data_IF_721862944524
#
_entry.id   IF_721862944524
#
_cell.length_a   1.000
_cell.length_b   1.000
_cell.length_c   1.000
_cell.angle_alpha   90.00
_cell.angle_beta   90.00
_cell.angle_gamma   90.00
#
_symmetry.space_group_name_H-M   'P 1'
#
loop_
_entity.id
_entity.type
_entity.pdbx_description
1 polymer ?
#
# COMPACT_ATOMS: atom_id res chain seq x y z
N UNK A 1 -11.19 8.19 -21.41
CA UNK A 1 -10.28 9.38 -22.12
C UNK A 1 -9.28 9.97 -21.04
N UNK A 2 -10.88 10.48 -19.88
CA UNK A 2 -10.65 11.87 -19.21
C UNK A 2 -9.38 11.82 -18.34
N UNK A 3 -9.20 10.84 -17.21
CA UNK A 3 -8.25 10.52 -16.34
C UNK A 3 -6.80 11.31 -16.45
N UNK A 4 -6.52 10.87 -17.81
CA UNK A 4 -5.05 10.99 -18.02
C UNK A 4 -4.69 12.29 -18.01
N UNK A 5 -5.55 13.49 -18.60
CA UNK A 5 -5.50 14.95 -18.49
C UNK A 5 -4.82 15.63 -16.99
N UNK A 6 -5.92 14.88 -16.15
CA UNK A 6 -5.89 15.48 -14.62
C UNK A 6 -4.63 15.22 -14.12
N UNK A 7 -4.97 13.91 -14.29
CA UNK A 7 -3.39 13.01 -13.33
C UNK A 7 -1.79 13.83 -13.56
N UNK A 8 -2.33 14.15 -15.76
CA UNK A 8 -0.35 14.87 -15.96
C UNK A 8 -0.83 16.50 -15.46
N UNK A 9 -2.00 16.76 -15.46
CA UNK A 9 -1.71 18.32 -14.86
C UNK A 9 -1.72 18.21 -13.38
N UNK A 10 -2.06 17.30 -12.47
CA UNK A 10 -1.57 17.45 -10.89
C UNK A 10 -0.24 17.03 -10.78
N UNK A 11 0.76 16.11 -11.39
CA UNK A 11 1.66 15.54 -11.30
C UNK A 11 2.37 16.94 -11.43
N UNK A 12 2.19 18.01 -12.56
CA UNK A 12 2.90 19.59 -13.06
C UNK A 12 3.12 20.48 -11.91
N UNK A 13 1.87 20.30 -11.24
CA UNK A 13 1.55 21.06 -10.55
C UNK A 13 2.50 20.80 -8.87
N UNK A 14 2.45 19.63 -8.91
CA UNK A 14 3.33 18.92 -7.61
C UNK A 14 4.60 19.33 -8.24
N UNK A 15 5.55 19.01 -9.09
CA UNK A 15 6.38 19.25 -9.43
C UNK A 15 7.19 20.77 -9.43
N UNK A 16 5.73 21.58 -10.27
CA UNK A 16 6.41 23.01 -9.81
C UNK A 16 6.92 23.45 -8.68
N UNK A 17 5.53 23.16 -7.83
CA UNK A 17 5.02 24.07 -6.41
C UNK A 17 6.82 23.20 -5.42
N UNK A 18 7.20 22.11 -5.66
CA UNK A 18 8.56 21.70 -5.13
C UNK A 18 9.62 22.43 -5.25
N UNK A 19 9.69 22.97 -5.99
CA UNK A 19 10.90 23.93 -6.82
C UNK A 19 10.83 25.46 -5.41
N UNK A 20 9.99 25.51 -5.35
CA UNK A 20 10.02 26.82 -4.91
C UNK A 20 9.46 27.24 -3.58
N UNK A 21 8.91 26.17 -2.79
CA UNK A 21 8.30 25.78 -1.30
C UNK A 21 8.55 24.39 -1.36
N UNK A 22 9.34 24.53 0.21
CA UNK A 22 9.59 23.03 1.29
C UNK A 22 8.34 23.31 2.16
N UNK A 23 8.06 21.79 2.11
CA UNK A 23 6.48 21.34 2.85
C UNK A 23 7.40 21.13 4.94
N UNK A 24 6.13 21.31 5.54
CA UNK A 24 6.60 20.91 6.99
C UNK A 24 7.33 19.63 7.10
N UNK A 25 6.87 18.60 6.28
CA UNK A 25 7.15 16.94 6.17
C UNK A 25 8.30 16.56 5.21
N UNK A 26 9.17 17.97 4.82
CA UNK A 26 10.40 17.73 3.55
C UNK A 26 11.09 17.17 4.78
N UNK A 27 11.91 16.08 4.02
CA UNK A 27 12.95 15.29 4.55
C UNK A 27 14.21 15.28 3.19
N UNK A 28 15.49 14.54 3.39
CA UNK A 28 16.41 14.68 2.70
C UNK A 28 15.97 13.39 1.79
N UNK A 29 14.82 12.51 2.22
CA UNK A 29 14.09 11.36 0.81
C UNK A 29 13.04 12.51 0.20
N UNK A 30 12.87 13.63 0.59
CA UNK A 30 11.66 14.31 -0.68
C UNK A 30 9.80 14.02 -0.33
N UNK A 31 9.52 13.78 -1.31
CA UNK A 31 8.22 12.63 -1.41
C UNK A 31 8.25 11.75 -1.56
N UNK A 32 9.23 10.97 -1.47
CA UNK A 32 9.62 9.26 -1.59
C UNK A 32 9.10 8.53 -0.32
N UNK A 33 9.34 9.56 1.21
CA UNK A 33 8.65 8.99 2.21
C UNK A 33 7.30 9.55 2.62
N UNK A 34 6.80 10.32 1.99
CA UNK A 34 5.08 10.80 1.92
C UNK A 34 4.27 9.10 1.30
N UNK A 35 5.07 9.50 -0.24
CA UNK A 35 4.21 8.01 -0.76
C UNK A 35 4.60 6.92 -0.60
N UNK A 36 5.97 6.22 0.05
CA UNK A 36 6.01 5.55 0.97
C UNK A 36 4.68 5.16 2.16
N UNK A 37 4.95 5.83 3.37
CA UNK A 37 3.93 6.07 4.05
C UNK A 37 2.71 6.65 4.31
N UNK A 38 2.20 6.57 2.99
CA UNK A 38 0.61 6.29 2.29
C UNK A 38 1.19 5.03 2.27
N UNK A 39 1.27 4.62 1.13
CA UNK A 39 1.44 2.65 0.91
C UNK A 39 1.27 2.00 2.12
N UNK A 40 2.47 2.46 3.21
CA UNK A 40 2.38 1.46 4.65
C UNK A 40 1.50 1.69 5.55
N UNK A 41 0.75 2.84 5.12
CA UNK A 41 -0.42 2.96 5.92
C UNK A 41 -1.88 2.37 5.59
N UNK A 42 -2.03 2.72 4.17
CA UNK A 42 -3.13 1.79 3.29
C UNK A 42 -3.00 -0.05 3.73
N UNK A 43 -1.92 -0.65 3.34
CA UNK A 43 -1.27 -1.76 3.59
C UNK A 43 -1.56 -2.50 5.01
N UNK A 44 -1.62 -1.54 6.38
CA UNK A 44 -1.20 -1.88 7.38
C UNK A 44 -2.76 -1.56 7.80
N UNK A 45 -3.98 -0.51 7.53
CA UNK A 45 -5.03 -0.59 7.32
C UNK A 45 -5.89 -1.76 7.19
N UNK A 46 -5.91 -2.02 5.72
CA UNK A 46 -6.51 -2.94 4.82
C UNK A 46 -5.91 -4.46 4.68
N UNK A 47 -4.77 -4.45 4.46
CA UNK A 47 -4.00 -5.48 3.57
C UNK A 47 -3.58 -6.92 5.39
N UNK A 48 -3.43 -6.07 6.37
CA UNK A 48 -3.11 -6.77 7.41
C UNK A 48 -4.62 -7.20 8.20
N UNK A 49 -5.18 -6.83 7.98
CA UNK A 49 -6.73 -7.08 7.97
C UNK A 49 -7.36 -7.65 7.36
N UNK A 50 -7.13 -7.83 6.77
CA UNK A 50 -7.94 -8.64 5.56
C UNK A 50 -6.90 -9.97 5.55
N UNK A 51 -5.58 -10.41 5.66
CA UNK A 51 -4.51 -11.37 6.14
C UNK A 51 -5.16 -11.80 7.61
N UNK A 52 -5.52 -11.14 8.50
CA UNK A 52 -6.10 -11.52 9.88
C UNK A 52 -7.05 -12.23 9.99
N UNK A 53 -8.60 -11.91 8.77
CA UNK A 53 -9.61 -12.52 8.63
C UNK A 53 -9.42 -13.63 7.76
N UNK A 54 -8.15 -13.77 6.95
CA UNK A 54 -7.93 -15.17 6.12
C UNK A 54 -7.33 -16.04 6.96
N UNK A 55 -6.36 -15.79 7.92
CA UNK A 55 -6.18 -16.61 8.82
C UNK A 55 -6.47 -17.08 10.03
N UNK A 56 -7.45 -16.37 10.35
CA UNK A 56 -8.77 -17.12 11.68
C UNK A 56 -9.57 -18.13 10.69
N UNK A 57 -9.86 -17.61 9.46
CA UNK A 57 -10.90 -18.54 8.35
C UNK A 57 -10.33 -20.05 8.09
N UNK A 58 -8.78 -19.54 7.81
CA UNK A 58 -7.50 -21.10 7.47
C UNK A 58 -7.75 -21.99 9.09
N UNK A 59 -7.68 -21.05 10.11
CA UNK A 59 -7.21 -22.32 11.32
C UNK A 59 -8.93 -23.01 11.26
N UNK A 60 -9.70 -22.15 10.91
CA UNK A 60 -11.64 -22.51 11.47
C UNK A 60 -11.57 -23.70 10.27
N UNK A 61 -11.29 -23.95 9.22
CA UNK A 61 -11.42 -24.93 8.03
C UNK A 61 -10.77 -25.78 8.26
N UNK A 62 -9.50 -25.86 8.09
CA UNK A 62 -8.34 -26.80 8.05
C UNK A 62 -7.63 -26.79 9.01
N UNK A 63 -7.13 -26.06 10.24
CA UNK A 63 -6.27 -26.38 10.83
C UNK A 63 -5.39 -24.54 10.96
N UNK A 64 -4.44 -24.58 11.79
CA UNK A 64 -3.80 -23.32 11.20
C UNK A 64 -2.36 -24.02 10.23
N UNK A 65 -2.22 -23.08 9.45
CA UNK A 65 -1.29 -23.69 8.46
C UNK A 65 -1.91 -24.30 7.64
N UNK A 66 -3.28 -24.75 7.56
CA UNK A 66 -3.75 -25.56 6.57
C UNK A 66 -3.62 -25.60 4.84
N UNK A 67 -3.75 -24.39 4.84
CA UNK A 67 -3.67 -23.68 3.39
C UNK A 67 -1.92 -23.63 3.02
N UNK A 68 -0.79 -24.48 3.51
CA UNK A 68 0.20 -24.88 3.51
C UNK A 68 0.71 -26.43 3.86
N UNK A 69 -0.30 -27.29 4.09
CA UNK A 69 -0.44 -28.66 3.61
C UNK A 69 0.27 -29.00 2.71
N UNK A 70 1.30 -30.07 3.10
CA UNK A 70 1.70 -30.87 1.54
C UNK A 70 0.50 -31.65 1.37
N UNK A 71 0.49 -31.82 -0.19
CA UNK A 71 -0.95 -32.59 -1.19
C UNK A 71 -0.71 -34.33 -0.75
N UNK A 72 -1.30 -34.68 -0.56
CA UNK A 72 -1.66 -35.88 0.04
C UNK A 72 -1.03 -37.03 -0.43
N UNK A 73 -0.03 -37.94 -0.25
CA UNK A 73 0.50 -38.98 -0.88
C UNK A 73 0.03 -39.29 -1.35
N UNK A 74 0.09 -40.56 -2.74
CA UNK A 74 -0.58 -41.53 -3.43
C UNK A 74 -0.04 -42.55 -3.01
#
# INVERSE_FOLDING_TARGET
MSVNVEARVFSFFLFFRSQYRAWWWQNPLGMGLVLYGTYKAWHMIYMVRKQKKTAQLVAAAYGQGGQWLNPVPR
#
